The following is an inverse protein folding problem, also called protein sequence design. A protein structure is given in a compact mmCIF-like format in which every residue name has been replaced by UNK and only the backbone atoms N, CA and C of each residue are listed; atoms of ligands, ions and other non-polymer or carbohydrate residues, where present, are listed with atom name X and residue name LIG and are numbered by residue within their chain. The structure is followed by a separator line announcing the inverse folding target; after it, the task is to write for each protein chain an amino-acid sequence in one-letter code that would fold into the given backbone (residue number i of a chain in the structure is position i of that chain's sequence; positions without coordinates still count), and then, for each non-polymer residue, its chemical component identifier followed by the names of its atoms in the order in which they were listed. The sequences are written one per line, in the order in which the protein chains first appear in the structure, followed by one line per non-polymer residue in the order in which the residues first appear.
data_IF_718276767544
#
_entry.id   IF_718276767544
#
_cell.length_a   1.000
_cell.length_b   1.000
_cell.length_c   1.000
_cell.angle_alpha   90.00
_cell.angle_beta   90.00
_cell.angle_gamma   90.00
#
_symmetry.space_group_name_H-M   'P 1'
#
loop_
_entity.id
_entity.type
_entity.pdbx_description
1 polymer ?
#
# COMPACT_ATOMS: atom_id res chain seq x y z
N UNK A 1 -6.63 -16.78 3.63
CA UNK A 1 -5.79 -15.39 4.11
C UNK A 1 -5.34 -16.13 5.15
N UNK A 2 -3.86 -15.71 4.63
CA UNK A 2 -2.79 -16.57 5.44
C UNK A 2 -2.17 -15.20 7.38
N UNK A 3 -1.95 -14.98 8.08
CA UNK A 3 -1.36 -14.65 8.81
C UNK A 3 -0.34 -13.15 8.29
N UNK A 4 0.38 -13.75 7.59
CA UNK A 4 1.32 -12.33 7.14
C UNK A 4 0.15 -11.32 6.29
N UNK A 5 -0.86 -12.11 5.20
CA UNK A 5 -1.84 -10.63 4.25
C UNK A 5 -2.74 -10.40 5.39
N UNK A 6 -2.89 -10.97 7.07
CA UNK A 6 -3.83 -10.14 7.52
C UNK A 6 -3.01 -9.26 8.19
N UNK A 7 -2.14 -9.58 8.74
CA UNK A 7 -0.98 -8.69 9.49
C UNK A 7 -0.69 -7.48 8.40
N UNK A 8 -0.12 -7.49 7.06
CA UNK A 8 -0.30 -6.46 6.34
C UNK A 8 -1.42 -5.44 5.89
N UNK A 9 -2.23 -5.97 6.06
CA UNK A 9 -4.08 -5.78 5.45
C UNK A 9 -4.15 -4.81 6.81
N UNK A 10 -3.51 -5.10 7.68
CA UNK A 10 -4.07 -4.24 9.21
C UNK A 10 -3.17 -2.55 9.47
N UNK A 11 -1.90 -2.94 8.50
CA UNK A 11 -0.89 -1.89 8.31
C UNK A 11 -0.96 -0.84 7.15
N UNK A 12 -1.67 -1.40 6.43
CA UNK A 12 -2.34 -0.07 5.03
C UNK A 12 -3.48 0.73 5.20
N UNK A 13 -3.45 1.66 4.30
CA UNK A 13 -4.77 2.18 4.21
C UNK A 13 -5.91 1.60 3.50
N UNK A 14 -5.88 1.11 2.56
CA UNK A 14 -6.87 0.66 1.97
C UNK A 14 -6.37 -0.99 1.42
N UNK A 15 -7.46 -1.90 0.43
CA UNK A 15 -6.82 -3.09 -0.18
C UNK A 15 -7.64 -3.06 -1.53
N UNK A 16 -7.39 -3.94 -2.14
CA UNK A 16 -7.78 -4.13 -3.85
C UNK A 16 -8.48 -5.59 -3.29
N UNK A 17 -9.72 -5.67 -3.78
CA UNK A 17 -10.66 -6.63 -3.38
C UNK A 17 -11.77 -6.75 -5.05
N UNK A 18 -11.66 -7.78 -5.65
CA UNK A 18 -12.36 -7.96 -6.83
C UNK A 18 -12.84 -6.40 -7.86
N UNK A 19 -11.47 -5.96 -8.01
CA UNK A 19 -11.54 -4.71 -8.64
C UNK A 19 -11.99 -4.00 -8.30
N UNK A 20 -11.99 -3.39 -7.24
CA UNK A 20 -12.24 -2.10 -6.37
C UNK A 20 -11.03 -1.88 -5.33
N UNK A 21 -11.68 -1.01 -4.90
CA UNK A 21 -10.27 -0.50 -3.49
C UNK A 21 -11.53 -0.19 -2.31
N UNK A 22 -11.23 -1.09 -1.35
CA UNK A 22 -11.61 -0.31 0.16
C UNK A 22 -10.74 -0.07 0.66
N UNK A 23 -10.97 1.16 0.96
CA UNK A 23 -10.36 1.73 2.35
C UNK A 23 -10.90 1.42 3.31
N UNK A 24 -9.77 1.17 4.82
CA UNK A 24 -9.83 0.50 5.90
C UNK A 24 -10.26 1.86 6.71
N UNK A 25 -11.00 1.72 7.52
CA UNK A 25 -11.56 2.09 8.56
C UNK A 25 -11.29 2.22 10.31
N UNK A 26 -11.16 0.76 10.47
CA UNK A 26 -10.93 0.47 11.68
C UNK A 26 -9.99 -1.45 11.87
N UNK A 27 -9.46 -1.55 12.53
CA UNK A 27 -8.79 -2.93 12.74
C UNK A 27 -8.99 -3.55 14.21
N UNK A 28 -10.07 -4.61 14.29
CA UNK A 28 -10.30 -4.94 15.50
C UNK A 28 -9.45 -6.48 15.50
N UNK A 29 -9.69 -7.00 16.86
CA UNK A 29 -9.22 -8.47 17.56
C UNK A 29 -10.12 -8.95 18.92
N UNK A 30 -10.78 -10.01 18.53
CA UNK A 30 -11.61 -10.65 19.52
C UNK A 30 -11.07 -11.12 20.27
N UNK A 31 -10.91 -11.71 21.51
CA UNK A 31 -10.06 -12.17 21.99
C UNK A 31 -9.05 -13.21 21.82
N UNK A 32 -8.08 -12.77 21.03
CA UNK A 32 -6.65 -12.92 20.28
C UNK A 32 -6.83 -13.70 19.05
N UNK A 33 -7.63 -13.80 18.72
CA UNK A 33 -8.31 -15.41 18.27
C UNK A 33 -8.94 -15.24 16.81
N UNK A 34 -9.82 -13.83 17.33
CA UNK A 34 -10.39 -13.34 15.44
C UNK A 34 -10.16 -12.12 15.51
N UNK A 35 -9.97 -11.60 13.89
CA UNK A 35 -9.44 -10.47 13.56
C UNK A 35 -9.99 -10.07 12.21
N UNK A 36 -10.49 -8.58 12.78
CA UNK A 36 -11.92 -7.93 11.92
C UNK A 36 -11.17 -6.57 11.06
N UNK A 37 -11.12 -6.65 10.11
CA UNK A 37 -11.30 -5.08 9.29
C UNK A 37 -12.34 -4.57 8.48
N UNK A 38 -12.37 -3.44 9.26
CA UNK A 38 -13.93 -2.27 8.62
C UNK A 38 -13.15 -1.69 7.38
N UNK A 39 -14.09 -1.98 6.93
CA UNK A 39 -13.76 -0.91 5.23
C UNK A 39 -14.55 -0.36 4.95
N UNK A 40 -14.92 0.74 3.81
CA UNK A 40 -15.96 1.18 3.23
C UNK A 40 -15.10 1.31 1.56
N UNK A 41 -16.33 1.74 0.73
CA UNK A 41 -15.64 1.98 -0.39
C UNK A 41 -14.60 2.90 -0.56
N UNK A 42 -13.39 3.07 -1.58
CA UNK A 42 -12.55 4.20 -1.12
C UNK A 42 -13.48 5.20 -2.29
N UNK A 43 -13.50 6.13 -1.97
CA UNK A 43 -13.82 7.73 -2.96
C UNK A 43 -12.68 8.35 -3.13
N UNK A 44 -11.00 7.95 -2.53
CA UNK A 44 -10.29 9.21 -2.74
C UNK A 44 -10.61 10.34 -1.94
N UNK A 45 -11.56 10.49 -0.86
CA UNK A 45 -11.13 11.92 -0.19
C UNK A 45 -10.53 11.97 0.77
N UNK A 46 -10.20 11.23 1.37
CA UNK A 46 -8.97 10.46 2.66
C UNK A 46 -7.56 10.89 1.93
N UNK A 47 -7.32 10.59 0.50
CA UNK A 47 -6.32 10.65 -0.24
C UNK A 47 -6.16 11.76 -1.07
N UNK A 48 -6.86 12.89 -0.90
CA UNK A 48 -6.32 13.93 -1.68
C UNK A 48 -5.57 15.30 -1.64
N UNK A 49 -5.64 15.34 -2.64
CA UNK A 49 -5.40 15.29 -4.20
C UNK A 49 -5.09 13.70 -4.96
N UNK A 50 -4.62 13.04 -4.44
CA UNK A 50 -4.03 11.60 -4.95
C UNK A 50 -4.98 10.59 -5.45
N UNK A 51 -6.50 11.21 -4.94
CA UNK A 51 -7.09 9.49 -4.86
C UNK A 51 -7.62 8.95 -6.21
N UNK A 52 -7.84 10.11 -7.70
CA UNK A 52 -7.78 9.42 -8.60
C UNK A 52 -6.81 8.73 -9.01
N UNK A 53 -5.88 9.48 -9.52
CA UNK A 53 -4.62 8.83 -9.85
C UNK A 53 -4.10 7.55 -8.58
N UNK A 54 -4.21 7.33 -7.72
CA UNK A 54 -4.27 5.85 -6.59
C UNK A 54 -5.29 4.99 -7.39
N UNK A 55 -6.63 5.13 -7.62
CA UNK A 55 -7.51 4.04 -8.10
C UNK A 55 -6.61 3.59 -9.45
N UNK A 56 -6.62 4.52 -10.57
CA UNK A 56 -6.46 4.47 -11.56
C UNK A 56 -5.00 3.71 -11.90
N UNK A 57 -4.25 3.45 -11.13
CA UNK A 57 -2.75 3.10 -11.14
C UNK A 57 -2.80 1.88 -10.27
N UNK A 58 -3.37 1.23 -9.22
CA UNK A 58 -3.97 -0.15 -8.79
C UNK A 58 -4.75 -0.68 -9.38
N UNK A 59 -6.01 -0.40 -9.91
CA UNK A 59 -6.61 -1.41 -11.15
C UNK A 59 -5.59 -1.64 -12.08
N UNK A 60 -5.02 -0.44 -12.98
CA UNK A 60 -4.20 -1.10 -13.63
C UNK A 60 -3.25 -1.80 -13.90
N UNK A 61 -2.68 -1.92 -12.84
CA UNK A 61 -1.63 -2.55 -12.15
C UNK A 61 -1.84 -4.15 -12.62
N UNK A 62 -0.89 -5.05 -13.77
CA UNK A 62 -1.65 -6.14 -14.37
C UNK A 62 0.43 -7.22 -13.69
N UNK A 63 -0.30 -8.49 -13.69
CA UNK A 63 0.76 -9.53 -13.74
C UNK A 63 1.62 -9.68 -12.50
N UNK A 64 2.58 -10.60 -12.35
CA UNK A 64 3.53 -10.24 -11.67
C UNK A 64 3.13 -11.65 -10.34
N UNK A 65 3.17 -13.21 -10.59
CA UNK A 65 2.57 -14.06 -8.97
C UNK A 65 4.38 -14.23 -8.47
N UNK A 66 4.56 -13.22 -7.44
CA UNK A 66 5.76 -13.60 -6.63
C UNK A 66 4.45 -14.82 -5.41
N UNK A 67 6.23 -15.38 -5.43
CA UNK A 67 5.78 -16.35 -3.93
C UNK A 67 5.21 -15.52 -2.41
N UNK A 68 5.87 -13.99 -2.70
CA UNK A 68 5.96 -13.48 -0.83
C UNK A 68 5.18 -11.85 -1.81
N UNK A 69 4.90 -11.21 -0.78
CA UNK A 69 4.43 -9.77 -0.90
C UNK A 69 5.58 -9.10 -1.39
N UNK A 70 5.31 -8.36 -2.31
CA UNK A 70 6.76 -7.12 -3.06
C UNK A 70 6.02 -5.66 -2.40
N UNK A 71 7.22 -4.76 -2.04
CA UNK A 71 6.42 -3.50 -2.09
C UNK A 71 6.99 -2.72 -3.87
N UNK A 72 5.63 -1.98 -3.99
CA UNK A 72 5.95 -0.95 -5.08
C UNK A 72 5.28 0.89 -4.87
N UNK A 73 6.88 1.13 -5.39
CA UNK A 73 6.80 2.81 -5.13
C UNK A 73 5.73 3.33 -6.18
N UNK A 74 5.13 4.08 -5.92
CA UNK A 74 4.46 5.11 -6.83
C UNK A 74 5.39 6.60 -6.54
N UNK A 75 5.94 7.54 -7.19
CA UNK A 75 6.62 8.82 -6.18
C UNK A 75 5.43 9.91 -7.45
N UNK A 76 5.25 11.12 -6.63
CA UNK A 76 4.24 11.94 -6.97
C UNK A 76 4.86 13.11 -7.81
N UNK A 77 4.67 12.58 -9.11
CA UNK A 77 4.77 13.91 -9.85
C UNK A 77 4.14 15.06 -11.00
N UNK A 78 3.57 16.17 -9.73
CA UNK A 78 2.54 16.76 -10.54
C UNK A 78 2.03 16.83 -12.20
N UNK A 79 0.42 16.45 -12.22
CA UNK A 79 -0.49 16.30 -11.42
C UNK A 79 -0.09 14.53 -11.55
N UNK A 80 0.39 13.65 -11.67
CA UNK A 80 0.09 12.21 -11.45
C UNK A 80 1.39 11.61 -11.11
N UNK A 81 0.91 10.05 -10.24
CA UNK A 81 2.16 9.56 -9.41
C UNK A 81 2.87 9.06 -10.75
N UNK A 82 4.25 8.47 -10.59
CA UNK A 82 4.70 7.75 -11.24
C UNK A 82 5.85 6.17 -10.93
N UNK A 83 5.39 5.34 -11.80
CA UNK A 83 6.31 4.23 -10.98
C UNK A 83 7.98 4.00 -10.91
N UNK A 84 8.55 4.09 -9.54
CA UNK A 84 9.56 4.01 -9.35
C UNK A 84 10.27 2.86 -9.95
N UNK A 85 11.10 3.05 -10.89
CA UNK A 85 12.01 1.58 -11.08
C UNK A 85 13.25 0.83 -10.26
N UNK A 86 13.00 1.37 -9.21
CA UNK A 86 13.63 1.12 -8.28
C UNK A 86 12.95 -0.59 -7.49
N UNK A 87 12.83 -1.95 -8.09
CA UNK A 87 12.33 -2.99 -7.98
C UNK A 87 12.98 -3.47 -6.78
N UNK A 88 12.91 -3.19 -5.13
CA UNK A 88 13.10 -3.32 -4.28
C UNK A 88 12.97 -5.21 -4.17
N UNK A 89 13.53 -6.49 -4.12
CA UNK A 89 13.64 -7.73 -3.90
C UNK A 89 12.40 -8.13 -3.15
N UNK A 90 12.15 -9.73 -3.26
CA UNK A 90 11.22 -10.41 -2.33
C UNK A 90 11.40 -9.83 -1.02
N UNK A 91 10.99 -8.86 -0.36
CA UNK A 91 10.86 -8.46 0.86
C UNK A 91 10.31 -9.40 1.94
N UNK A 92 10.71 -9.66 2.62
CA UNK A 92 9.92 -10.40 4.45
C UNK A 92 8.71 -9.36 4.45
N UNK A 93 7.94 -10.50 5.36
CA UNK A 93 6.73 -9.64 5.59
C UNK A 93 7.14 -8.39 7.09
N UNK A 94 7.77 -9.05 7.49
CA UNK A 94 8.17 -7.92 8.52
C UNK A 94 9.12 -6.82 8.58
N UNK A 95 9.38 -6.97 7.27
CA UNK A 95 10.53 -5.48 7.04
C UNK A 95 9.56 -4.98 5.99
N UNK A 96 8.67 -5.33 5.20
CA UNK A 96 6.80 -4.32 4.79
C UNK A 96 6.77 -3.62 5.74
N UNK A 97 6.38 -4.84 6.75
CA UNK A 97 5.49 -3.97 7.56
C UNK A 97 6.28 -3.07 8.92
N UNK A 98 7.53 -3.42 9.22
CA UNK A 98 8.37 -1.71 9.51
C UNK A 98 7.82 -0.65 8.51
N UNK A 99 8.15 -0.75 7.29
CA UNK A 99 8.32 0.47 6.68
C UNK A 99 6.80 1.07 6.63
N UNK A 100 5.61 0.41 6.42
CA UNK A 100 4.14 0.63 7.02
C UNK A 100 3.94 1.25 8.28
N UNK A 101 4.91 1.27 9.09
CA UNK A 101 5.13 1.79 10.43
C UNK A 101 5.98 3.32 10.36
N UNK A 102 6.65 3.43 9.24
CA UNK A 102 7.23 4.88 9.19
C UNK A 102 6.64 5.60 8.38
N UNK A 103 6.84 6.94 8.56
CA UNK A 103 6.33 7.81 8.01
C UNK A 103 6.96 8.44 6.98
N UNK A 104 7.94 8.01 6.68
CA UNK A 104 8.92 8.56 5.72
C UNK A 104 10.37 7.87 5.39
N UNK A 105 10.64 7.60 4.08
CA UNK A 105 11.74 6.74 3.86
C UNK A 105 12.74 7.41 2.72
N UNK A 106 13.94 6.81 2.75
CA UNK A 106 14.95 7.18 2.06
C UNK A 106 15.30 6.26 0.72
N UNK A 107 14.90 6.78 -0.37
CA UNK A 107 15.37 5.78 -1.68
C UNK A 107 16.68 6.25 -2.78
N UNK A 108 17.17 5.82 -3.12
CA UNK A 108 18.08 5.99 -3.93
C UNK A 108 18.59 7.60 -3.55
N UNK A 109 19.15 8.25 -1.96
CA UNK A 109 19.64 9.44 -1.64
C UNK A 109 18.66 10.48 -1.20
N UNK A 110 17.10 9.69 -1.20
CA UNK A 110 16.12 10.88 -1.60
C UNK A 110 15.28 10.58 -0.48
N UNK A 111 14.78 11.88 0.07
CA UNK A 111 13.92 11.19 1.13
C UNK A 111 12.58 11.66 0.47
N UNK A 112 11.69 10.72 1.02
CA UNK A 112 10.25 10.70 1.03
C UNK A 112 9.43 10.70 2.05
N UNK A 113 8.15 11.13 1.90
CA UNK A 113 6.78 11.04 3.00
C UNK A 113 5.85 10.15 1.73
N UNK A 114 5.33 9.13 3.42
CA UNK A 114 4.50 8.04 2.51
C UNK A 114 3.10 9.08 2.80
N UNK A 115 2.53 8.88 1.56
CA UNK A 115 1.11 10.05 1.19
C UNK A 115 0.02 8.53 1.54
N UNK A 116 0.17 7.07 1.08
CA UNK A 116 -0.65 6.64 0.93
C UNK A 116 -0.35 4.68 0.69
N UNK A 117 -0.88 3.85 1.12
CA UNK A 117 -0.56 2.83 1.02
C UNK A 117 -1.62 1.90 0.93
N UNK A 118 -1.38 0.91 -0.45
CA UNK A 118 -2.63 -0.14 -1.07
C UNK A 118 -2.52 -1.93 -1.28
N UNK A 119 -2.97 -2.69 -0.39
CA UNK A 119 -2.75 -3.84 -0.43
C UNK A 119 -3.22 -4.35 -1.77
N UNK A 120 -2.71 -5.38 -2.46
CA UNK A 120 -3.51 -6.00 -4.10
C UNK A 120 -3.28 -7.05 -2.94
N UNK A 121 -3.62 -8.48 -2.65
CA UNK A 121 -3.72 -9.69 -2.54
C UNK A 121 -3.70 -10.89 -3.09
N UNK A 122 -4.07 -10.26 -4.20
CA UNK A 122 -4.14 -11.32 -5.30
C UNK A 122 -2.88 -11.02 -6.17
N UNK A 123 -2.07 -9.95 -6.65
CA UNK A 123 -0.99 -9.87 -7.02
C UNK A 123 0.20 -9.94 -5.88
N UNK A 124 0.44 -10.01 -4.72
CA UNK A 124 0.61 -9.85 -3.61
C UNK A 124 1.63 -8.88 -3.79
N UNK A 125 1.10 -7.26 -3.85
CA UNK A 125 1.92 -6.47 -4.03
C UNK A 125 1.46 -5.73 -2.80
N UNK A 126 2.14 -4.41 -2.18
CA UNK A 126 1.71 -3.48 -1.21
C UNK A 126 2.57 -1.99 -2.13
N UNK A 127 1.37 -1.37 -2.96
CA UNK A 127 1.16 -0.23 -3.61
C UNK A 127 2.24 0.46 -2.72
N UNK A 128 2.83 1.60 -2.72
CA UNK A 128 3.18 2.56 -1.90
C UNK A 128 3.52 3.89 -2.59
N UNK A 129 2.50 4.75 -2.07
CA UNK A 129 2.34 6.00 -2.76
C UNK A 129 3.59 7.53 -2.22
N UNK A 130 4.14 7.79 -3.00
CA UNK A 130 5.40 8.79 -1.38
C UNK A 130 5.23 9.85 -2.76
N UNK A 131 5.88 11.02 -2.38
CA UNK A 131 5.98 12.23 -2.48
C UNK A 131 7.68 12.70 -1.70
N UNK A 132 8.33 13.28 -2.70
CA UNK A 132 9.83 13.60 -2.65
C UNK A 132 9.79 14.60 -1.49
N UNK A 133 10.57 15.17 -0.44
CA UNK A 133 10.66 16.07 0.71
C UNK A 133 12.18 16.68 1.02
N UNK A 134 11.99 17.74 0.81
CA UNK A 134 13.56 18.46 1.30
C UNK A 134 13.42 18.34 3.11
N UNK A 135 13.65 17.23 4.02
CA UNK A 135 14.42 17.60 5.33
C UNK A 135 15.82 18.43 5.59
#
# INVERSE_FOLDING_TARGET
MSGDELFLRKLVDATRFDDRLWAHISNESEEHTEHSVYVAEFTGERAKPYGASITDLVLAEEGGYTSTFSAFYWEWHEPAFRRMEQREGSVFTLELAQRLLDHYTVLGGKTYEFIYSVLDPQLKKVHLFVKEVDL
#
